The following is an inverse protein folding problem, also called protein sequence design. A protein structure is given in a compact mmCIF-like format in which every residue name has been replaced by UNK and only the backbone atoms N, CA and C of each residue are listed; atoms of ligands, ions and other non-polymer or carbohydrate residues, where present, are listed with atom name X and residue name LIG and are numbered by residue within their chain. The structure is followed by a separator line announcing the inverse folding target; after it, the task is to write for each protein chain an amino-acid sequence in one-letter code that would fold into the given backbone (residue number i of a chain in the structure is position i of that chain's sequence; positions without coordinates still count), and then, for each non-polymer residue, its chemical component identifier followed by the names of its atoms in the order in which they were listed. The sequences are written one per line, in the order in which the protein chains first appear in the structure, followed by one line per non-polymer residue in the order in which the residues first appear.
data_IF_876017292568
#
_entry.id   IF_876017292568
#
_cell.length_a   1.000
_cell.length_b   1.000
_cell.length_c   1.000
_cell.angle_alpha   90.00
_cell.angle_beta   90.00
_cell.angle_gamma   90.00
#
_symmetry.space_group_name_H-M   'P 1'
#
loop_
_entity.id
_entity.type
_entity.pdbx_description
1 polymer ?
#
# COMPACT_ATOMS: atom_id res chain seq x y z
N UNK A 1 -0.54 8.74 20.20
CA UNK A 1 -0.58 7.14 19.55
C UNK A 1 -1.52 7.02 18.30
N UNK A 2 -0.82 6.65 17.67
CA UNK A 2 -1.47 6.51 15.98
C UNK A 2 -2.99 5.27 16.02
N UNK A 3 -3.74 5.50 15.78
CA UNK A 3 -5.19 5.06 15.35
C UNK A 3 -5.29 5.14 14.31
N UNK A 4 -5.60 4.14 13.31
CA UNK A 4 -6.32 4.52 12.17
C UNK A 4 -8.28 4.75 12.24
N UNK A 5 -8.39 5.85 11.00
CA UNK A 5 -9.96 5.86 10.73
C UNK A 5 -10.61 4.59 10.23
N UNK A 6 -12.04 4.62 10.24
CA UNK A 6 -12.81 3.52 9.80
C UNK A 6 -12.26 3.22 8.31
N UNK A 7 -12.43 1.99 7.88
CA UNK A 7 -12.44 1.54 6.54
C UNK A 7 -13.10 2.32 5.61
N UNK A 8 -11.87 3.11 4.54
CA UNK A 8 -13.12 4.32 3.62
C UNK A 8 -12.02 4.33 2.23
N UNK A 9 -12.82 4.89 1.12
CA UNK A 9 -11.75 4.81 -0.32
C UNK A 9 -11.43 3.24 -0.42
N UNK A 10 -11.77 2.43 -0.32
CA UNK A 10 -11.49 1.04 -1.09
C UNK A 10 -12.75 0.07 -1.87
N UNK A 11 -12.50 -0.39 -2.96
CA UNK A 11 -13.28 -1.16 -3.48
C UNK A 11 -12.41 -2.40 -3.60
N UNK A 12 -13.24 -3.48 -4.67
CA UNK A 12 -12.61 -4.70 -5.17
C UNK A 12 -13.71 -4.63 -6.72
N UNK A 13 -12.51 -5.28 -8.06
CA UNK A 13 -13.19 -5.60 -9.23
C UNK A 13 -12.92 -7.15 -9.31
N UNK A 14 -14.05 -7.78 -9.59
CA UNK A 14 -13.47 -9.14 -10.23
C UNK A 14 -13.63 -9.17 -11.82
N UNK A 15 -12.99 -9.73 -12.24
CA UNK A 15 -12.30 -10.21 -13.65
C UNK A 15 -11.94 -11.42 -13.63
N UNK A 16 -13.06 -12.40 -14.19
CA UNK A 16 -13.01 -14.09 -14.16
C UNK A 16 -12.69 -14.29 -12.74
N UNK A 17 -11.31 -14.69 -12.54
CA UNK A 17 -10.96 -15.61 -11.06
C UNK A 17 -9.58 -14.38 -10.66
N UNK A 18 -9.69 -13.67 -10.93
CA UNK A 18 -8.56 -12.32 -11.24
C UNK A 18 -9.61 -11.17 -10.39
N UNK A 19 -9.13 -11.09 -9.28
CA UNK A 19 -9.41 -9.68 -8.07
C UNK A 19 -8.77 -8.64 -8.00
N UNK A 20 -8.77 -7.52 -8.02
CA UNK A 20 -8.10 -6.20 -7.77
C UNK A 20 -8.96 -5.26 -6.74
N UNK A 21 -7.48 -5.04 -6.36
CA UNK A 21 -7.56 -4.04 -5.30
C UNK A 21 -8.02 -2.64 -5.79
N UNK A 22 -8.70 -1.44 -5.19
CA UNK A 22 -8.96 -0.20 -5.54
C UNK A 22 -8.75 0.50 -4.22
N UNK A 23 -7.84 0.96 -4.24
CA UNK A 23 -7.84 2.19 -3.57
C UNK A 23 -7.66 3.50 -3.60
N UNK A 24 -8.56 4.50 -3.40
CA UNK A 24 -8.16 5.80 -3.19
C UNK A 24 -8.39 6.89 -2.17
N UNK A 25 -7.09 7.61 -2.01
CA UNK A 25 -6.85 8.39 -0.91
C UNK A 25 -6.64 9.95 -1.35
N UNK A 26 -7.22 11.14 -1.05
CA UNK A 26 -7.19 12.26 -1.19
C UNK A 26 -5.87 13.02 -0.37
N UNK A 27 -5.25 13.30 -0.99
CA UNK A 27 -4.07 14.09 -0.37
C UNK A 27 -4.02 15.77 -0.38
N UNK A 28 -3.48 16.13 0.29
CA UNK A 28 -3.53 18.25 0.68
C UNK A 28 -2.19 18.49 -0.23
N UNK A 29 -1.55 17.42 -1.23
CA UNK A 29 -0.10 17.60 -1.71
C UNK A 29 -0.13 17.52 -2.96
N UNK A 30 0.63 18.74 -3.87
CA UNK A 30 0.72 18.59 -5.65
C UNK A 30 1.09 17.17 -5.57
N UNK A 31 0.93 17.05 -7.22
CA UNK A 31 1.42 15.29 -7.53
C UNK A 31 2.56 15.12 -7.41
N UNK A 32 3.22 16.29 -7.97
CA UNK A 32 5.16 15.87 -8.15
C UNK A 32 5.47 15.65 -6.81
N UNK A 33 4.66 16.28 -5.20
CA UNK A 33 5.03 15.94 -4.11
C UNK A 33 5.00 14.12 -3.85
N UNK A 34 3.83 14.11 -4.19
CA UNK A 34 3.46 12.51 -4.13
C UNK A 34 3.93 11.73 -4.68
N UNK A 35 3.91 12.19 -6.52
CA UNK A 35 5.25 11.36 -7.15
C UNK A 35 6.44 10.97 -6.57
N UNK A 36 7.23 12.00 -6.37
CA UNK A 36 8.71 11.96 -5.91
C UNK A 36 8.13 10.49 -3.86
N UNK A 37 7.51 10.83 -3.90
CA UNK A 37 7.31 9.78 -2.30
C UNK A 37 7.03 8.35 -2.77
N UNK A 38 6.08 8.11 -3.84
CA UNK A 38 6.31 6.98 -4.76
C UNK A 38 7.36 6.18 -5.56
N UNK A 39 8.39 7.22 -5.60
CA UNK A 39 9.59 6.47 -6.54
C UNK A 39 10.96 6.59 -6.11
N UNK A 40 11.12 7.75 -5.04
CA UNK A 40 12.55 8.18 -5.11
C UNK A 40 12.50 6.81 -3.68
N UNK A 41 13.36 6.29 -3.61
CA UNK A 41 13.79 4.83 -2.77
C UNK A 41 14.50 5.02 -1.11
N UNK A 42 14.62 6.87 -0.60
CA UNK A 42 14.42 7.44 0.40
C UNK A 42 13.09 7.78 0.92
N UNK A 43 12.33 7.93 0.47
CA UNK A 43 11.12 8.39 0.35
C UNK A 43 10.20 7.38 0.53
N UNK A 44 10.50 6.17 0.10
CA UNK A 44 9.71 5.11 0.05
C UNK A 44 9.85 4.38 1.21
N UNK A 45 10.70 4.24 1.70
CA UNK A 45 11.34 4.05 3.01
C UNK A 45 10.72 4.30 4.59
N UNK A 46 10.00 6.01 4.37
CA UNK A 46 9.19 6.37 4.96
C UNK A 46 7.57 5.45 5.05
N UNK A 47 7.09 5.24 4.30
CA UNK A 47 5.57 4.60 4.39
C UNK A 47 5.61 2.70 3.65
N UNK A 48 6.27 3.01 2.67
CA UNK A 48 5.97 1.67 1.56
C UNK A 48 6.22 0.50 3.06
N UNK A 49 5.56 -0.53 2.05
CA UNK A 49 5.97 -1.83 2.36
C UNK A 49 6.98 -2.95 2.02
N UNK A 50 7.84 -1.74 1.40
CA UNK A 50 9.19 -2.34 0.52
C UNK A 50 9.98 -1.11 -0.29
N UNK A 51 11.11 -1.27 0.08
CA UNK A 51 12.82 -0.47 -0.08
C UNK A 51 12.59 -0.66 -1.52
N UNK A 52 12.99 -0.13 -2.79
CA UNK A 52 13.29 -0.12 -3.74
C UNK A 52 15.18 -0.11 -3.90
N UNK A 53 15.96 -0.69 -4.49
CA UNK A 53 17.08 -0.51 -4.83
C UNK A 53 17.53 0.77 -5.55
N UNK A 54 16.61 1.09 -6.27
CA UNK A 54 16.51 2.42 -7.23
C UNK A 54 15.30 3.06 -7.36
N UNK A 55 15.47 4.29 -7.98
CA UNK A 55 14.17 5.20 -8.13
C UNK A 55 13.55 4.36 -9.23
N UNK A 56 11.93 4.54 -8.46
CA UNK A 56 10.64 3.80 -9.43
C UNK A 56 10.35 5.06 -11.14
N UNK A 57 10.98 6.07 -11.24
CA UNK A 57 10.83 7.11 -11.99
C UNK A 57 11.05 6.72 -13.10
N UNK A 58 11.80 5.59 -13.58
CA UNK A 58 12.29 5.38 -14.78
C UNK A 58 11.89 4.05 -15.11
N UNK A 59 11.45 3.87 -16.57
CA UNK A 59 11.30 2.36 -16.86
C UNK A 59 12.94 0.89 -17.26
N UNK A 60 12.53 0.02 -16.36
CA UNK A 60 13.39 -1.05 -16.58
C UNK A 60 13.14 -1.79 -15.04
N UNK A 61 14.42 -2.69 -15.16
CA UNK A 61 14.66 -3.41 -13.78
C UNK A 61 14.51 -2.75 -12.47
N UNK A 62 14.33 -3.55 -11.75
CA UNK A 62 14.18 -2.86 -10.52
C UNK A 62 13.99 -4.24 -8.98
N UNK A 63 14.93 -3.89 -7.87
CA UNK A 63 14.69 -4.93 -7.04
C UNK A 63 13.93 -4.41 -5.96
N UNK A 64 13.03 -4.91 -5.05
CA UNK A 64 11.67 -4.81 -4.51
C UNK A 64 12.54 -5.28 -3.28
N UNK A 65 12.58 -5.12 -1.72
CA UNK A 65 12.53 -5.93 -0.89
C UNK A 65 11.54 -5.54 0.18
N UNK A 66 10.37 -6.70 0.24
CA UNK A 66 9.54 -6.58 1.54
C UNK A 66 10.20 -6.61 3.00
N UNK A 67 9.49 -5.58 3.55
CA UNK A 67 10.39 -5.37 4.81
C UNK A 67 9.12 -5.55 5.81
N UNK A 68 9.30 -5.72 7.08
CA UNK A 68 8.43 -5.99 8.31
C UNK A 68 8.32 -7.31 8.50
N UNK A 69 8.75 -8.43 7.69
CA UNK A 69 9.14 -9.92 8.24
C UNK A 69 10.62 -10.24 8.79
N UNK A 70 10.76 -11.29 9.64
CA UNK A 70 12.23 -11.70 10.20
C UNK A 70 13.43 -11.79 8.85
N UNK A 71 13.16 -12.22 7.95
CA UNK A 71 13.73 -12.05 6.45
C UNK A 71 13.33 -11.26 5.57
N UNK A 72 14.26 -10.45 4.93
CA UNK A 72 13.61 -9.15 3.88
C UNK A 72 13.33 -10.03 2.90
N UNK A 73 12.15 -10.69 1.93
CA UNK A 73 11.91 -10.86 0.74
C UNK A 73 12.38 -9.74 -0.26
N UNK A 74 13.04 -10.24 -1.61
CA UNK A 74 13.68 -10.04 -2.42
C UNK A 74 12.52 -10.18 -3.45
N UNK A 75 12.02 -9.51 -4.43
CA UNK A 75 11.62 -9.31 -5.59
C UNK A 75 12.43 -8.68 -6.91
N UNK A 76 12.79 -9.61 -7.85
CA UNK A 76 13.04 -8.77 -9.06
C UNK A 76 11.88 -8.66 -9.60
N UNK A 77 11.70 -7.56 -10.06
CA UNK A 77 10.50 -7.15 -10.77
C UNK A 77 11.43 -5.41 -12.21
N UNK A 78 10.31 -4.97 -12.75
CA UNK A 78 10.42 -4.34 -13.76
C UNK A 78 9.43 -2.98 -13.71
N UNK A 79 9.77 -1.39 -13.93
CA UNK A 79 9.16 -0.73 -13.63
C UNK A 79 8.52 -0.38 -14.89
N UNK A 80 7.05 -0.72 -15.31
CA UNK A 80 6.64 -1.40 -16.42
C UNK A 80 6.42 0.07 -17.75
N UNK A 81 5.99 1.12 -16.73
CA UNK A 81 5.45 1.90 -16.85
C UNK A 81 5.82 3.11 -15.87
N UNK A 82 6.06 4.85 -16.88
CA UNK A 82 6.52 6.09 -15.64
C UNK A 82 6.40 6.90 -16.47
N UNK A 83 5.50 7.70 -15.87
CA UNK A 83 4.93 9.17 -16.87
C UNK A 83 4.58 10.16 -15.47
N UNK A 84 5.60 10.69 -15.12
CA UNK A 84 5.74 11.30 -13.69
C UNK A 84 4.69 12.69 -14.32
N UNK A 85 3.99 13.41 -13.59
CA UNK A 85 4.09 13.14 -12.37
C UNK A 85 2.72 11.85 -12.07
N UNK A 86 2.03 11.34 -13.05
CA UNK A 86 0.56 11.17 -13.13
C UNK A 86 0.56 8.93 -13.04
N UNK A 87 1.47 8.68 -13.73
CA UNK A 87 1.06 7.21 -14.05
C UNK A 87 2.16 6.44 -13.93
N UNK A 88 2.53 5.31 -13.00
CA UNK A 88 3.35 4.58 -12.36
C UNK A 88 3.06 2.83 -12.32
N UNK A 89 3.64 1.66 -13.18
CA UNK A 89 2.94 0.83 -13.28
C UNK A 89 4.47 -0.05 -12.99
N UNK A 90 4.31 -0.95 -11.76
CA UNK A 90 5.09 -2.41 -11.95
C UNK A 90 4.61 -3.44 -11.08
N UNK A 91 4.65 -4.63 -10.82
CA UNK A 91 4.89 -5.44 -9.83
C UNK A 91 5.84 -5.91 -8.69
N UNK A 92 5.34 -5.99 -7.41
CA UNK A 92 5.27 -6.14 -6.30
C UNK A 92 4.86 -8.01 -5.97
N UNK A 93 5.54 -8.23 -5.00
CA UNK A 93 4.81 -9.78 -4.61
C UNK A 93 4.31 -11.02 -5.43
N UNK A 94 4.11 -10.88 -7.14
CA UNK A 94 3.73 -11.40 -7.64
C UNK A 94 2.07 -10.59 -8.23
N UNK A 95 1.61 -9.80 -7.69
CA UNK A 95 0.86 -8.94 -8.14
C UNK A 95 1.14 -7.31 -8.88
N UNK A 96 0.38 -7.17 -9.78
CA UNK A 96 -0.03 -5.68 -10.35
C UNK A 96 0.08 -4.98 -9.71
N UNK A 97 0.58 -3.83 -9.83
CA UNK A 97 0.54 -2.35 -8.94
C UNK A 97 0.46 -1.30 -9.90
N UNK A 98 -1.20 -0.15 -9.98
CA UNK A 98 -0.94 0.48 -11.06
C UNK A 98 -1.37 1.94 -9.84
N UNK A 99 -0.35 2.88 -10.30
CA UNK A 99 -0.37 4.09 -9.35
C UNK A 99 -0.76 5.05 -10.27
N UNK A 100 -2.28 5.85 -9.99
CA UNK A 100 -2.35 7.20 -10.83
C UNK A 100 -2.34 8.56 -9.93
N UNK A 101 -1.70 9.58 -10.21
CA UNK A 101 -2.30 10.59 -9.82
C UNK A 101 -3.02 12.03 -10.44
N UNK A 102 -3.95 12.31 -9.87
CA UNK A 102 -5.10 13.59 -10.31
C UNK A 102 -4.86 14.48 -9.26
N UNK A 103 -4.84 16.05 -10.41
CA UNK A 103 -4.75 17.19 -9.72
C UNK A 103 -5.89 17.20 -9.13
N UNK A 104 -6.31 17.46 -7.88
CA UNK A 104 -7.49 17.82 -7.11
C UNK A 104 -7.36 19.29 -6.16
N UNK A 105 -8.45 20.26 -6.92
CA UNK A 105 -8.05 21.38 -5.36
C UNK A 105 -6.53 21.81 -4.81
N UNK A 106 -5.64 22.14 -6.14
CA UNK A 106 -4.27 22.15 -5.49
C UNK A 106 -3.48 21.01 -4.80
N UNK A 107 -4.20 19.71 -4.70
CA UNK A 107 -3.66 18.30 -3.53
C UNK A 107 -3.80 17.29 -5.09
N UNK A 108 -3.68 15.99 -4.68
CA UNK A 108 -4.19 15.26 -5.30
C UNK A 108 -4.67 14.17 -4.76
N UNK A 109 -5.31 13.39 -5.76
CA UNK A 109 -6.05 11.96 -5.65
C UNK A 109 -5.44 11.01 -6.45
N UNK A 110 -4.92 10.42 -5.03
CA UNK A 110 -4.19 8.94 -5.68
C UNK A 110 -5.13 8.32 -5.83
N UNK A 111 -4.36 7.27 -6.59
CA UNK A 111 -5.73 5.88 -6.42
C UNK A 111 -4.34 4.54 -7.13
N UNK A 112 -4.78 3.64 -6.23
CA UNK A 112 -4.00 2.22 -6.66
C UNK A 112 -4.70 1.18 -7.21
N UNK A 113 -4.56 0.09 -7.82
CA UNK A 113 -4.57 -0.60 -8.34
C UNK A 113 -3.69 -1.73 -7.96
N UNK A 114 -4.24 -2.84 -6.97
CA UNK A 114 -3.45 -3.66 -7.11
C UNK A 114 -4.08 -5.40 -7.36
N UNK A 115 -3.29 -6.12 -8.06
CA UNK A 115 -3.67 -7.31 -7.98
C UNK A 115 -3.67 -8.28 -6.81
N UNK A 116 -4.84 -8.82 -6.18
CA UNK A 116 -4.23 -9.37 -4.48
C UNK A 116 -5.67 -10.66 -5.19
N UNK A 117 -4.85 -11.78 -4.32
CA UNK A 117 -6.00 -12.72 -4.41
C UNK A 117 -6.80 -12.89 -3.50
N UNK A 118 -8.01 -13.03 -3.65
CA UNK A 118 -9.11 -12.92 -3.09
C UNK A 118 -9.44 -12.90 -1.57
N UNK A 119 -8.38 -14.16 -0.82
CA UNK A 119 -8.05 -14.94 0.38
C UNK A 119 -7.08 -13.59 1.24
N UNK A 120 -6.64 -12.37 0.44
CA UNK A 120 -5.97 -11.79 1.26
C UNK A 120 -6.44 -10.34 1.02
N UNK A 121 -7.07 -10.57 0.31
CA UNK A 121 -7.60 -9.07 -0.64
C UNK A 121 -7.72 -7.98 0.78
N UNK A 122 -8.86 -8.55 2.39
CA UNK A 122 -8.78 -7.50 2.91
C UNK A 122 -8.23 -7.38 3.83
N UNK A 123 -6.89 -7.86 3.99
CA UNK A 123 -5.47 -7.72 4.65
C UNK A 123 -4.58 -6.95 3.59
N UNK A 124 -4.81 -6.71 2.47
CA UNK A 124 -4.05 -6.28 1.61
C UNK A 124 -4.75 -4.23 1.79
N UNK A 125 -6.04 -4.31 1.52
CA UNK A 125 -6.28 -3.14 1.99
C UNK A 125 -6.49 -2.41 3.62
N UNK A 126 -6.41 -3.03 4.43
CA UNK A 126 -6.03 -2.60 5.77
C UNK A 126 -4.93 -1.97 6.01
N UNK A 127 -3.64 -3.13 5.32
CA UNK A 127 -2.40 -2.75 5.13
C UNK A 127 -2.13 -1.65 4.37
N UNK A 128 -2.73 -1.32 3.11
CA UNK A 128 -2.35 -0.78 2.53
C UNK A 128 -3.21 1.19 2.75
N UNK A 129 -4.31 1.04 3.65
CA UNK A 129 -4.74 1.81 4.49
C UNK A 129 -3.60 2.37 5.59
N UNK A 130 -2.99 1.80 6.02
CA UNK A 130 -1.68 1.98 6.90
C UNK A 130 -1.23 2.79 6.25
N UNK A 131 0.06 2.45 5.27
CA UNK A 131 0.53 3.01 4.55
C UNK A 131 0.32 4.42 3.91
N UNK A 132 -1.03 4.08 3.77
CA UNK A 132 -1.48 5.80 3.08
C UNK A 132 -1.87 6.63 4.22
N UNK A 133 -2.07 6.63 5.36
CA UNK A 133 -2.07 7.31 6.62
C UNK A 133 -0.41 7.85 7.07
N UNK A 134 0.46 6.68 7.10
CA UNK A 134 1.50 7.31 7.21
C UNK A 134 2.20 8.08 6.11
N UNK A 135 1.94 7.70 4.86
CA UNK A 135 2.16 8.69 3.41
C UNK A 135 1.69 10.23 3.87
N UNK A 136 0.59 10.10 4.38
CA UNK A 136 0.11 11.73 4.84
C UNK A 136 0.49 12.19 5.73
N UNK A 137 1.03 11.73 6.36
CA UNK A 137 1.79 12.79 7.78
C UNK A 137 3.43 12.67 7.32
N UNK A 138 3.87 11.65 6.43
CA UNK A 138 5.20 11.75 6.11
C UNK A 138 5.27 13.21 4.86
N UNK A 139 4.16 13.22 3.99
CA UNK A 139 4.04 14.65 3.43
C UNK A 139 3.78 15.94 4.15
N UNK A 140 3.09 15.83 5.11
CA UNK A 140 2.73 16.80 6.36
C UNK A 140 3.39 17.14 6.77
N UNK A 141 4.71 16.42 6.88
CA UNK A 141 6.47 17.19 7.23
C UNK A 141 6.34 16.50 9.06
N UNK A 142 5.10 15.48 9.06
CA UNK A 142 4.98 14.88 11.01
C UNK A 142 4.98 13.30 10.60
N UNK A 143 6.32 13.21 10.12
CA UNK A 143 6.47 11.13 9.80
C UNK A 143 6.17 10.86 11.52
N UNK A 144 5.75 9.70 11.15
CA UNK A 144 5.55 8.54 12.29
C UNK A 144 5.86 7.46 12.18
N UNK A 145 6.88 6.87 11.23
CA UNK A 145 7.47 5.70 10.61
C UNK A 145 6.73 4.82 10.47
N UNK A 146 7.12 4.18 9.51
CA UNK A 146 6.40 3.15 8.94
C UNK A 146 5.84 2.16 9.33
N UNK A 147 4.54 1.56 8.91
CA UNK A 147 3.43 0.61 10.20
C UNK A 147 3.46 -0.57 8.90
N UNK A 148 4.74 -1.50 8.81
CA UNK A 148 4.09 -2.36 8.11
C UNK A 148 4.55 -3.51 8.64
N UNK A 149 4.05 -5.31 8.18
CA UNK A 149 4.51 -6.44 8.13
C UNK A 149 3.96 -6.92 10.25
N UNK A 150 5.14 -7.06 10.68
CA UNK A 150 4.60 -7.56 12.21
C UNK A 150 4.05 -6.64 12.82
N UNK A 151 4.46 -5.57 12.76
CA UNK A 151 3.83 -4.33 13.45
C UNK A 151 2.64 -3.60 13.27
N UNK A 152 2.44 -4.31 11.80
CA UNK A 152 1.09 -3.49 11.66
C UNK A 152 -0.11 -4.80 12.03
N UNK A 153 0.41 -6.02 12.39
CA UNK A 153 -0.61 -6.82 12.76
C UNK A 153 -0.84 -6.52 14.29
N UNK A 154 0.19 -5.95 14.94
CA UNK A 154 0.00 -5.97 16.48
C UNK A 154 -0.96 -5.13 16.78
N UNK A 155 -1.50 -4.30 15.96
CA UNK A 155 -2.24 -2.94 16.08
C UNK A 155 -3.63 -3.79 15.97
N UNK A 156 -4.70 -2.84 16.93
CA UNK A 156 -5.91 -3.58 17.23
C UNK A 156 -6.82 -2.71 15.72
N UNK A 157 -6.38 -1.75 15.54
CA UNK A 157 -6.76 -0.93 13.99
C UNK A 157 -6.99 -1.86 12.60
N UNK A 158 -5.45 -2.13 12.97
CA UNK A 158 -5.31 -2.96 11.85
C UNK A 158 -6.56 -4.38 11.41
N UNK A 159 -6.40 -5.04 12.94
CA UNK A 159 -7.43 -6.02 13.02
C UNK A 159 -9.17 -5.63 12.57
N UNK A 160 -9.07 -4.59 13.09
CA UNK A 160 -10.70 -3.95 12.99
C UNK A 160 -10.81 -3.38 11.59
N UNK A 161 -10.09 -2.84 10.81
CA UNK A 161 -9.93 -2.67 9.17
C UNK A 161 -9.83 -3.46 8.55
N UNK A 162 -8.94 -4.97 8.93
CA UNK A 162 -9.40 -6.36 8.44
C UNK A 162 -10.68 -6.81 8.34
N UNK A 163 -11.55 -6.87 9.40
CA UNK A 163 -12.95 -7.19 9.38
C UNK A 163 -14.09 -6.11 8.81
N UNK A 164 -13.99 -5.10 8.88
CA UNK A 164 -14.65 -3.65 7.86
C UNK A 164 -14.30 -4.08 6.55
N UNK A 165 -13.01 -3.98 6.08
CA UNK A 165 -12.71 -4.50 4.60
C UNK A 165 -13.50 -5.63 3.81
N UNK A 166 -13.10 -6.99 5.18
CA UNK A 166 -13.71 -8.07 4.95
C UNK A 166 -15.52 -7.95 4.44
N UNK A 167 -16.12 -7.38 5.53
CA UNK A 167 -17.62 -7.33 5.41
C UNK A 167 -17.99 -6.51 4.20
N UNK A 168 -17.23 -5.17 3.42
CA UNK A 168 -17.31 -4.32 2.66
C UNK A 168 -17.51 -5.34 1.51
N UNK A 169 -16.48 -6.26 1.33
CA UNK A 169 -16.42 -6.70 -0.14
C UNK A 169 -16.42 -8.09 -0.11
N UNK A 170 -17.61 -8.75 0.72
CA UNK A 170 -18.53 -9.62 0.94
C UNK A 170 -17.25 -10.78 0.90
N UNK A 171 -15.60 -10.46 1.67
CA UNK A 171 -14.73 -11.96 1.86
C UNK A 171 -14.50 -12.09 3.12
N UNK A 172 -14.29 -13.38 3.40
CA UNK A 172 -13.87 -13.77 4.87
C UNK A 172 -12.06 -13.15 4.86
N UNK A 173 -11.85 -12.79 5.84
CA UNK A 173 -10.28 -12.37 6.18
C UNK A 173 -9.40 -13.34 6.96
N UNK A 174 -8.51 -14.07 6.41
CA UNK A 174 -7.91 -15.06 6.90
C UNK A 174 -7.92 -14.84 8.72
N UNK A 175 -8.28 -15.59 9.18
CA UNK A 175 -8.11 -15.39 11.15
C UNK A 175 -6.40 -15.51 11.22
N UNK A 176 -6.00 -14.30 11.58
CA UNK A 176 -4.41 -14.17 12.24
C UNK A 176 -4.82 -14.88 13.75
N UNK A 177 -4.11 -15.93 14.21
CA UNK A 177 -3.81 -15.76 15.75
C UNK A 177 -2.12 -15.57 15.92
N UNK A 178 -1.82 -15.18 16.62
CA UNK A 178 -0.59 -14.75 17.48
C UNK A 178 0.00 -16.40 17.43
N UNK A 179 1.63 -16.82 16.97
CA UNK A 179 1.97 -18.00 17.31
C UNK A 179 2.60 -17.96 18.63
N UNK A 180 1.37 -18.63 19.88
CA UNK A 180 2.32 -18.25 20.92
C UNK A 180 1.28 -18.17 22.07
N UNK A 181 -0.33 -18.15 21.63
CA UNK A 181 -1.35 -18.40 22.97
C UNK A 181 -1.79 -19.74 23.09
N UNK A 182 -0.94 -20.36 23.23
CA UNK A 182 -0.56 -21.95 23.78
C UNK A 182 -0.78 -22.28 25.47
N UNK A 183 -2.12 -22.49 25.87
CA UNK A 183 -2.17 -22.29 26.96
C UNK A 183 -1.68 -23.14 28.20
#
# INVERSE_FOLDING_TARGET
MYEPGPAAGADVRKDGDEWTLILVRELRHPPEMVWQALTDPAELSEWAPFDADRSLATVGPVKLSTVGAPTPQVSETSVKLAVAPRLLEYSWGGGDLRWELAPLGGGTRLTLWHNINRGFIAWGAAGWHLCFDVLDRFLAGEPIGRIVGGDALKLAGWQRLTTEYGRQFGVEAPSWSPKGAAK
#
